data_IF_978674733144
#
_entry.id   IF_978674733144
#
_cell.length_a   1.000
_cell.length_b   1.000
_cell.length_c   1.000
_cell.angle_alpha   90.00
_cell.angle_beta   90.00
_cell.angle_gamma   90.00
#
_symmetry.space_group_name_H-M   'P 1'
#
loop_
_entity.id
_entity.type
_entity.pdbx_description
1 polymer ?
#
# COMPACT_ATOMS: atom_id res chain seq x y z
N UNK A 1 6.27 -35.18 -40.49
CA UNK A 1 4.91 -35.65 -41.51
C UNK A 1 4.53 -34.45 -41.81
N UNK A 2 4.88 -33.75 -43.08
CA UNK A 2 4.40 -32.18 -43.96
C UNK A 2 2.98 -33.52 -44.54
N UNK A 3 1.68 -32.61 -44.36
CA UNK A 3 0.50 -33.06 -45.10
C UNK A 3 1.06 -32.05 -46.23
N UNK A 4 1.01 -32.58 -47.86
CA UNK A 4 1.19 -31.79 -48.53
C UNK A 4 -0.39 -31.20 -49.04
N UNK A 5 -0.29 -29.83 -49.22
CA UNK A 5 -1.66 -28.70 -49.31
C UNK A 5 -1.30 -28.29 -50.52
N UNK A 6 -2.04 -28.01 -52.13
CA UNK A 6 -2.19 -27.51 -53.20
C UNK A 6 -3.27 -26.19 -53.05
N UNK A 7 -2.82 -25.15 -52.41
CA UNK A 7 -3.78 -23.70 -52.25
C UNK A 7 -3.35 -22.70 -51.35
N UNK A 8 -3.80 -21.76 -50.93
CA UNK A 8 -3.31 -20.77 -50.14
C UNK A 8 -4.08 -20.89 -48.75
N UNK A 9 -2.99 -21.40 -47.88
CA UNK A 9 -3.11 -21.36 -46.03
C UNK A 9 -2.75 -19.92 -45.75
N UNK A 10 -3.51 -19.64 -44.62
CA UNK A 10 -3.12 -18.45 -43.63
C UNK A 10 -2.27 -18.95 -42.54
N UNK A 11 -1.56 -19.35 -41.90
CA UNK A 11 -0.56 -19.87 -40.74
C UNK A 11 -0.91 -18.36 -40.28
N UNK A 12 -1.93 -17.90 -39.03
CA UNK A 12 -1.42 -16.78 -38.28
C UNK A 12 0.00 -16.84 -37.50
N UNK A 13 0.58 -16.95 -37.68
CA UNK A 13 1.74 -16.53 -36.48
C UNK A 13 1.48 -14.99 -36.13
N UNK A 14 1.47 -15.23 -34.45
CA UNK A 14 0.94 -14.21 -33.52
C UNK A 14 2.70 -13.76 -33.22
N UNK A 15 3.67 -13.16 -34.06
CA UNK A 15 5.29 -12.64 -33.15
C UNK A 15 4.57 -11.04 -32.70
N UNK A 16 5.71 -10.60 -31.77
CA UNK A 16 5.49 -9.27 -30.76
C UNK A 16 5.57 -9.35 -29.67
N UNK A 17 5.99 -7.82 -29.03
CA UNK A 17 5.72 -8.08 -27.92
C UNK A 17 4.53 -7.76 -27.40
N UNK A 18 3.85 -8.06 -26.00
CA UNK A 18 2.99 -8.19 -25.74
C UNK A 18 2.87 -6.75 -24.27
N UNK A 19 1.98 -5.58 -24.51
CA UNK A 19 1.79 -5.02 -23.60
C UNK A 19 1.64 -5.32 -22.38
N UNK A 20 2.54 -4.69 -21.36
CA UNK A 20 2.35 -5.05 -19.40
C UNK A 20 1.29 -4.22 -19.07
N UNK A 21 0.45 -4.56 -18.54
CA UNK A 21 -0.33 -3.57 -17.74
C UNK A 21 -0.31 -3.55 -16.11
N UNK A 22 0.03 -2.37 -15.66
CA UNK A 22 0.07 -2.20 -14.27
C UNK A 22 -1.11 -2.71 -13.32
N UNK A 23 -0.50 -3.37 -12.60
CA UNK A 23 -1.67 -4.13 -11.63
C UNK A 23 -2.48 -2.84 -10.35
N UNK A 24 -3.84 -3.30 -10.63
CA UNK A 24 -4.25 -2.29 -9.09
C UNK A 24 -3.59 -1.84 -8.25
N UNK A 25 -2.95 -0.32 -7.74
CA UNK A 25 -2.58 -0.47 -6.86
C UNK A 25 -3.36 0.22 -5.35
N UNK A 26 -4.87 0.19 -5.88
CA UNK A 26 -5.34 1.11 -4.88
C UNK A 26 -6.56 0.22 -4.19
N UNK A 27 -6.10 -1.34 -4.46
CA UNK A 27 -7.03 -2.11 -3.45
C UNK A 27 -6.97 -2.46 -1.98
N UNK A 28 -7.96 -2.01 -0.99
CA UNK A 28 -7.42 -2.02 0.01
C UNK A 28 -7.60 -3.23 1.11
N UNK A 29 -7.48 -3.85 2.01
CA UNK A 29 -8.11 -5.21 2.55
C UNK A 29 -7.41 -4.04 4.08
N UNK A 30 -8.99 -4.25 4.36
CA UNK A 30 -9.60 -4.32 5.87
C UNK A 30 -10.19 -5.28 6.35
N UNK A 31 -9.35 -5.54 8.10
CA UNK A 31 -9.74 -6.48 9.11
C UNK A 31 -10.63 -5.93 10.20
N UNK A 32 -11.57 -5.98 10.68
CA UNK A 32 -12.18 -5.75 12.34
C UNK A 32 -13.45 -6.66 12.46
N UNK A 33 -14.08 -5.93 13.16
CA UNK A 33 -15.43 -6.84 13.68
C UNK A 33 -16.77 -5.94 13.53
N UNK A 34 -17.64 -6.57 13.04
CA UNK A 34 -18.79 -6.27 12.76
C UNK A 34 -19.91 -7.09 13.36
N UNK A 35 -20.40 -6.96 15.13
CA UNK A 35 -21.10 -8.06 15.26
C UNK A 35 -22.62 -7.60 14.52
N UNK A 36 -23.16 -6.92 14.28
CA UNK A 36 -24.36 -6.12 13.89
C UNK A 36 -24.65 -6.67 12.22
N UNK A 37 -23.68 -6.96 11.62
CA UNK A 37 -23.28 -7.45 10.14
C UNK A 37 -24.36 -8.87 9.46
N UNK A 38 -24.54 -8.67 8.88
CA UNK A 38 -25.39 -9.66 7.99
C UNK A 38 -24.51 -10.59 7.96
N UNK A 39 -24.92 -11.96 8.23
CA UNK A 39 -23.69 -13.34 7.89
C UNK A 39 -23.77 -13.99 6.84
N UNK A 40 -24.66 -13.81 6.26
CA UNK A 40 -24.78 -14.53 4.47
C UNK A 40 -24.11 -13.49 4.21
N UNK A 41 -23.79 -11.97 3.83
CA UNK A 41 -23.15 -10.84 3.25
C UNK A 41 -21.71 -11.20 3.55
N UNK A 42 -21.27 -11.18 4.70
CA UNK A 42 -20.44 -10.60 5.58
C UNK A 42 -20.25 -11.75 6.65
N UNK A 43 -19.41 -13.28 6.03
CA UNK A 43 -19.24 -14.59 6.90
C UNK A 43 -18.18 -13.80 7.54
N UNK A 44 -17.95 -14.59 8.56
CA UNK A 44 -17.14 -14.64 9.48
C UNK A 44 -14.83 -15.09 8.37
N UNK A 45 -14.07 -14.94 8.91
CA UNK A 45 -13.11 -15.21 8.05
C UNK A 45 -13.25 -15.16 6.74
N UNK A 46 -13.84 -14.71 6.18
CA UNK A 46 -14.08 -14.86 4.52
C UNK A 46 -14.04 -13.34 4.07
N UNK A 47 -12.91 -13.63 2.99
CA UNK A 47 -12.46 -11.89 2.17
C UNK A 47 -14.11 -11.64 1.57
N UNK A 48 -14.46 -10.43 1.86
CA UNK A 48 -15.56 -10.33 0.50
C UNK A 48 -15.19 -9.12 -0.37
N UNK A 49 -15.98 -8.52 -0.81
CA UNK A 49 -15.07 -7.32 -2.24
C UNK A 49 -16.50 -6.65 -1.92
N UNK A 50 -15.90 -5.68 -1.62
CA UNK A 50 -16.85 -4.26 -1.49
C UNK A 50 -16.44 -3.02 -2.67
N UNK A 51 -16.84 -2.83 -3.89
CA UNK A 51 -16.91 -2.31 -5.33
C UNK A 51 -16.92 -0.63 -4.91
N UNK A 52 -16.69 -0.09 -4.12
CA UNK A 52 -16.61 1.57 -3.62
C UNK A 52 -17.84 2.06 -3.86
N UNK A 53 -19.36 1.36 -3.78
CA UNK A 53 -20.32 1.42 -3.64
C UNK A 53 -20.75 1.30 -2.05
N UNK A 54 -20.78 2.30 -0.98
CA UNK A 54 -21.82 2.45 0.19
C UNK A 54 -22.83 1.97 0.43
N UNK A 55 -23.89 1.54 -0.46
CA UNK A 55 -24.51 0.12 -0.09
C UNK A 55 -24.43 -0.92 -0.13
N UNK A 56 -22.94 -1.10 -0.82
CA UNK A 56 -22.58 -2.59 -0.32
C UNK A 56 -21.82 -2.65 0.79
N UNK A 57 -21.34 -1.40 1.20
CA UNK A 57 -21.17 -2.04 2.60
C UNK A 57 -22.45 -1.36 3.99
N UNK A 58 -23.70 -1.59 3.48
CA UNK A 58 -24.91 -1.01 4.56
C UNK A 58 -24.87 -2.77 5.41
N UNK A 59 -24.81 -3.48 4.84
CA UNK A 59 -24.89 -4.92 5.42
C UNK A 59 -24.26 -5.08 6.67
N UNK A 60 -22.92 -4.31 6.65
CA UNK A 60 -21.75 -4.71 8.26
C UNK A 60 -22.57 -4.03 9.09
N UNK A 61 -23.84 -2.96 9.11
CA UNK A 61 -24.45 -2.51 10.19
C UNK A 61 -23.78 -1.42 10.69
N UNK A 62 -24.03 -1.22 12.09
CA UNK A 62 -23.58 0.52 12.80
C UNK A 62 -22.91 0.06 13.53
N UNK A 63 -22.07 -1.39 14.26
CA UNK A 63 -21.61 -1.62 15.44
C UNK A 63 -20.20 -2.36 14.92
N UNK A 64 -19.08 -2.26 16.45
CA UNK A 64 -17.45 -2.80 15.56
C UNK A 64 -16.72 -1.72 14.42
N UNK A 65 -15.84 -2.68 14.36
CA UNK A 65 -14.92 -1.43 13.56
C UNK A 65 -15.15 -1.11 12.48
N UNK A 66 -15.52 -2.24 11.22
CA UNK A 66 -15.95 -2.14 9.92
C UNK A 66 -17.03 -1.19 9.17
N UNK A 67 -18.01 -0.57 10.49
CA UNK A 67 -19.00 -0.04 9.46
C UNK A 67 -17.57 1.59 9.50
N UNK A 68 -17.40 1.64 10.79
CA UNK A 68 -16.50 3.74 10.56
C UNK A 68 -15.50 3.17 9.66
N UNK A 69 -14.58 2.31 9.55
CA UNK A 69 -13.58 2.08 8.80
C UNK A 69 -14.11 2.76 7.11
N UNK A 70 -14.87 1.74 6.70
CA UNK A 70 -15.20 1.57 5.34
C UNK A 70 -15.91 3.26 4.80
N UNK A 71 -16.91 3.97 6.31
CA UNK A 71 -17.01 5.05 5.83
C UNK A 71 -15.89 5.68 5.31
N UNK A 72 -14.77 6.03 6.31
CA UNK A 72 -13.33 6.70 6.72
C UNK A 72 -12.67 6.42 5.07
N UNK A 73 -13.09 5.06 4.29
CA UNK A 73 -11.94 4.93 3.60
C UNK A 73 -13.32 5.96 1.71
N UNK A 74 -14.57 5.67 2.02
CA UNK A 74 -15.48 6.07 1.16
C UNK A 74 -15.47 7.50 1.33
N UNK A 75 -14.83 8.47 2.31
CA UNK A 75 -15.06 9.69 2.27
C UNK A 75 -13.71 10.11 1.45
N UNK A 76 -12.70 9.27 1.22
CA UNK A 76 -11.45 10.10 0.36
C UNK A 76 -12.11 9.13 -0.82
N UNK A 77 -12.07 8.65 -1.25
CA UNK A 77 -12.52 7.46 -2.87
C UNK A 77 -13.50 6.34 -2.62
N UNK A 78 -14.07 6.23 -3.92
CA UNK A 78 -14.58 4.83 -3.95
C UNK A 78 -13.72 4.02 -4.17
N UNK A 79 -12.62 3.20 -3.70
CA UNK A 79 -11.76 2.52 -3.12
C UNK A 79 -12.67 0.90 -3.30
N UNK A 80 -11.27 0.08 -4.16
CA UNK A 80 -12.59 -1.59 -3.85
C UNK A 80 -11.88 -1.71 -2.93
N UNK A 81 -12.55 -2.32 -1.97
CA UNK A 81 -12.24 -2.71 -0.56
C UNK A 81 -12.32 -4.45 -0.54
N UNK A 82 -11.64 -5.03 0.06
CA UNK A 82 -11.64 -6.46 0.73
C UNK A 82 -11.83 -6.59 1.82
N UNK A 83 -13.13 -6.95 2.55
CA UNK A 83 -13.73 -6.76 4.39
C UNK A 83 -13.31 -8.46 4.48
N UNK A 84 -12.55 -8.47 5.53
CA UNK A 84 -12.59 -9.69 6.19
C UNK A 84 -13.07 -8.87 7.60
N UNK A 85 -14.17 -9.70 8.30
CA UNK A 85 -14.75 -9.73 9.29
C UNK A 85 -14.38 -10.72 10.32
N UNK A 86 -13.73 -10.40 11.41
CA UNK A 86 -13.70 -11.11 12.59
C UNK A 86 -14.89 -10.94 14.17
N UNK A 87 -14.73 -11.82 14.94
CA UNK A 87 -15.55 -11.46 15.73
C UNK A 87 -14.79 -12.58 17.37
N UNK A 88 -15.49 -11.98 18.24
CA UNK A 88 -14.45 -12.24 19.44
C UNK A 88 -15.66 -11.91 20.79
N UNK A 89 -15.34 -13.01 21.87
CA UNK A 89 -16.04 -12.55 23.47
C UNK A 89 -15.52 -11.31 23.73
N UNK A 90 -14.50 -11.22 24.02
CA UNK A 90 -13.49 -10.61 24.56
C UNK A 90 -12.63 -9.99 23.49
N UNK A 91 -11.84 -8.42 23.98
CA UNK A 91 -10.68 -7.52 23.11
C UNK A 91 -9.71 -8.52 22.96
N UNK A 92 -9.17 -9.45 23.80
CA UNK A 92 -8.31 -10.92 23.22
C UNK A 92 -8.45 -11.62 22.27
N UNK A 93 -9.51 -12.29 22.76
CA UNK A 93 -10.28 -13.09 22.04
C UNK A 93 -10.38 -12.75 20.67
N UNK A 94 -10.78 -11.45 20.46
CA UNK A 94 -11.03 -10.89 18.68
C UNK A 94 -9.70 -10.16 18.05
N UNK A 95 -8.27 -10.18 19.04
CA UNK A 95 -6.73 -9.86 18.83
C UNK A 95 -6.41 -11.64 18.57
N UNK A 96 -6.70 -12.39 18.71
CA UNK A 96 -6.25 -13.86 18.58
C UNK A 96 -7.44 -13.73 17.26
N UNK A 97 -8.44 -13.94 17.19
CA UNK A 97 -8.89 -14.79 15.60
C UNK A 97 -8.42 -13.35 14.46
N UNK A 98 -8.08 -11.87 14.90
CA UNK A 98 -7.79 -11.12 13.91
C UNK A 98 -6.53 -11.95 12.98
N UNK A 99 -5.00 -12.02 14.09
CA UNK A 99 -4.11 -12.59 13.91
C UNK A 99 -4.53 -14.23 13.36
N UNK A 100 -5.39 -14.74 13.36
CA UNK A 100 -6.20 -16.07 12.75
C UNK A 100 -4.86 -17.60 12.72
N UNK A 101 -4.98 -17.47 11.47
CA UNK A 101 -4.41 -18.80 10.93
C UNK A 101 -4.60 -19.15 10.05
N UNK A 102 -5.14 -21.09 9.68
CA UNK A 102 -5.26 -22.28 8.89
C UNK A 102 -6.54 -22.80 9.67
N UNK A 103 -7.66 -22.41 9.42
CA UNK A 103 -8.73 -23.94 10.16
C UNK A 103 -8.12 -25.28 9.80
N UNK A 104 -8.67 -26.21 10.63
CA UNK A 104 -8.75 -27.75 10.15
C UNK A 104 -8.84 -28.16 8.72
N UNK A 105 -10.21 -27.53 8.01
CA UNK A 105 -10.08 -27.67 6.77
C UNK A 105 -9.64 -26.61 5.68
N UNK A 106 -8.59 -25.98 6.49
CA UNK A 106 -7.87 -25.07 5.36
C UNK A 106 -7.99 -24.26 4.61
N UNK A 107 -9.09 -23.30 5.57
CA UNK A 107 -9.25 -22.06 5.02
C UNK A 107 -8.52 -21.25 6.15
N UNK A 108 -8.54 -20.20 5.32
CA UNK A 108 -7.61 -18.85 5.86
C UNK A 108 -8.54 -18.49 7.08
N UNK A 109 -8.01 -17.71 8.11
CA UNK A 109 -8.46 -17.46 8.79
C UNK A 109 -8.38 -15.76 9.25
N UNK A 110 -8.80 -14.93 9.97
CA UNK A 110 -8.01 -13.48 10.57
C UNK A 110 -7.10 -12.85 8.94
N UNK A 111 -5.90 -12.61 9.40
CA UNK A 111 -5.29 -11.93 8.12
C UNK A 111 -5.00 -12.42 7.30
N UNK A 112 -4.57 -13.49 7.98
CA UNK A 112 -4.24 -14.97 6.63
C UNK A 112 -5.14 -15.04 5.98
N UNK A 113 -6.67 -14.69 6.00
CA UNK A 113 -7.89 -14.39 4.59
C UNK A 113 -7.70 -13.47 3.64
N UNK A 114 -6.67 -12.72 3.82
CA UNK A 114 -6.08 -11.70 2.91
C UNK A 114 -5.21 -12.64 1.51
N UNK A 115 -4.48 -13.65 2.01
CA UNK A 115 -3.76 -14.12 0.92
C UNK A 115 -4.20 -15.19 0.00
N UNK A 116 -5.40 -15.60 0.54
CA UNK A 116 -6.92 -16.25 -0.50
C UNK A 116 -7.80 -15.35 -0.85
N UNK A 117 -7.39 -13.73 -0.77
CA UNK A 117 -8.58 -12.84 -1.62
C UNK A 117 -8.26 -13.05 -3.01
N UNK A 118 -6.95 -13.24 -3.74
CA UNK A 118 -6.84 -13.43 -5.19
C UNK A 118 -7.89 -14.63 -6.00
N UNK A 119 -7.66 -15.31 -5.01
CA UNK A 119 -8.57 -16.73 -5.60
C UNK A 119 -9.63 -17.41 -5.83
N UNK A 120 -10.77 -16.06 -4.65
CA UNK A 120 -12.21 -15.99 -4.08
C UNK A 120 -12.35 -15.18 -4.58
N UNK A 121 -11.78 -14.18 -4.94
CA UNK A 121 -12.37 -12.47 -5.23
C UNK A 121 -11.51 -11.67 -6.73
N UNK A 122 -10.29 -12.44 -7.29
CA UNK A 122 -9.93 -12.09 -8.55
C UNK A 122 -8.69 -10.63 -7.98
N UNK A 123 -9.37 -10.04 -7.07
CA UNK A 123 -7.77 -9.04 -6.14
C UNK A 123 -7.03 -9.50 -5.12
N UNK A 124 -6.23 -8.54 -5.20
CA UNK A 124 -5.12 -8.49 -4.53
C UNK A 124 -5.12 -7.01 -3.38
N UNK A 125 -5.64 -7.29 -2.31
CA UNK A 125 -5.27 -5.93 -1.19
C UNK A 125 -3.48 -5.37 -1.00
N UNK A 126 -3.46 -4.55 -1.60
CA UNK A 126 -1.92 -3.25 -1.84
C UNK A 126 -2.12 -3.02 -0.62
N UNK A 127 -2.92 -2.48 0.16
CA UNK A 127 -2.50 -1.34 1.17
C UNK A 127 -4.10 -2.20 2.24
N UNK A 128 -3.06 -2.63 2.91
CA UNK A 128 -3.68 -3.40 5.03
C UNK A 128 -3.92 -2.20 5.80
N UNK A 129 -4.96 -2.40 6.44
CA UNK A 129 -5.92 -1.82 7.60
C UNK A 129 -6.27 -3.25 8.54
N UNK A 130 -6.37 -2.37 9.81
CA UNK A 130 -6.72 -3.39 10.86
C UNK A 130 -6.70 -2.25 12.05
N UNK A 131 -8.33 -1.64 11.55
CA UNK A 131 -8.61 -0.49 12.45
C UNK A 131 -9.19 -0.73 14.16
N UNK A 132 -8.84 0.64 15.25
CA UNK A 132 -9.21 -0.19 16.53
C UNK A 132 -8.10 -1.47 17.11
N UNK A 133 -7.48 -1.70 16.10
CA UNK A 133 -6.79 -3.15 17.02
C UNK A 133 -5.21 -3.10 16.34
N UNK A 134 -4.48 -2.00 15.84
CA UNK A 134 -3.54 -1.73 15.49
C UNK A 134 -2.71 -1.38 16.47
N UNK A 135 -3.09 -0.39 17.29
CA UNK A 135 -2.41 0.74 18.17
C UNK A 135 -2.06 -0.07 19.65
N UNK A 136 -2.90 -1.17 19.52
CA UNK A 136 -2.16 -1.55 21.12
C UNK A 136 -0.85 -2.43 21.19
N UNK A 137 -0.39 -2.35 22.78
CA UNK A 137 0.96 -2.94 22.88
C UNK A 137 0.66 -4.61 23.88
N UNK A 138 0.03 -5.28 23.87
CA UNK A 138 -0.28 -5.84 24.71
C UNK A 138 0.67 -6.38 25.83
N UNK A 139 0.88 -6.30 26.77
CA UNK A 139 1.51 -6.44 28.19
C UNK A 139 2.79 -5.90 27.60
N UNK A 140 2.88 -4.74 26.85
CA UNK A 140 3.81 -3.71 26.79
C UNK A 140 5.26 -4.49 25.37
N UNK A 141 4.40 -5.56 24.77
CA UNK A 141 4.93 -6.54 23.69
C UNK A 141 4.57 -5.65 22.42
N UNK A 142 4.99 -6.16 21.13
CA UNK A 142 4.55 -5.75 19.46
C UNK A 142 3.11 -6.09 19.57
N UNK A 143 2.74 -5.82 18.49
CA UNK A 143 1.13 -5.76 18.54
C UNK A 143 1.05 -7.13 17.79
N UNK A 144 0.15 -8.05 18.23
CA UNK A 144 0.12 -9.58 17.41
C UNK A 144 -0.27 -9.33 16.07
N UNK A 145 -1.26 -8.24 16.12
CA UNK A 145 -2.15 -8.32 14.82
C UNK A 145 -1.08 -8.13 13.77
N UNK A 146 -0.24 -6.63 13.83
CA UNK A 146 0.54 -6.32 13.33
C UNK A 146 1.84 -7.16 12.74
N UNK A 147 2.17 -7.61 13.81
CA UNK A 147 3.36 -8.57 13.50
C UNK A 147 3.14 -9.80 12.32
N UNK A 148 1.57 -10.33 12.42
CA UNK A 148 1.20 -11.32 11.33
C UNK A 148 0.94 -10.47 10.12
N UNK A 149 0.52 -9.47 10.06
CA UNK A 149 0.16 -8.81 9.01
C UNK A 149 1.61 -8.13 8.27
N UNK A 150 2.77 -8.44 8.74
CA UNK A 150 3.51 -8.12 8.18
C UNK A 150 4.45 -9.47 7.37
N UNK A 151 3.82 -10.62 8.14
CA UNK A 151 4.16 -11.69 7.06
C UNK A 151 3.50 -11.79 5.51
N UNK A 152 2.10 -11.60 6.11
CA UNK A 152 1.41 -11.47 4.51
C UNK A 152 1.60 -10.31 3.53
N UNK A 153 1.70 -9.26 4.07
CA UNK A 153 2.20 -8.29 4.08
C UNK A 153 3.64 -8.07 2.33
N UNK A 154 4.83 -8.90 3.16
CA UNK A 154 5.78 -9.26 2.39
C UNK A 154 5.68 -10.05 0.90
N UNK A 155 4.29 -11.14 1.41
CA UNK A 155 3.90 -12.03 0.35
C UNK A 155 2.91 -11.72 -1.03
N UNK A 156 2.37 -10.39 -0.05
CA UNK A 156 1.50 -9.67 -0.92
C UNK A 156 1.97 -8.75 -1.70
N UNK A 157 3.23 -8.51 -1.31
CA UNK A 157 3.61 -6.92 -1.45
C UNK A 157 2.54 -5.80 -1.44
N UNK A 158 2.14 -5.74 -0.06
CA UNK A 158 1.51 -4.66 -0.10
C UNK A 158 2.03 -3.82 1.61
N UNK A 159 1.43 -2.55 1.74
CA UNK A 159 2.18 -1.73 2.66
C UNK A 159 0.84 -2.00 3.50
N UNK A 160 1.39 -1.93 5.17
CA UNK A 160 0.15 -1.85 6.52
C UNK A 160 0.31 -0.59 6.77
N UNK A 161 -1.27 -0.05 6.99
CA UNK A 161 -1.22 1.38 7.42
C UNK A 161 -1.40 1.26 9.18
N UNK A 162 -0.66 1.47 9.91
CA UNK A 162 -1.15 1.11 11.51
C UNK A 162 -1.10 2.35 12.34
N UNK A 163 -2.20 2.57 13.12
CA UNK A 163 -2.55 3.38 13.69
C UNK A 163 -1.76 3.13 15.19
N UNK A 164 -0.82 4.83 15.40
CA UNK A 164 -0.87 4.67 17.03
C UNK A 164 -1.72 5.09 17.99
N UNK A 165 -1.06 4.64 19.52
CA UNK A 165 -1.79 4.32 20.43
C UNK A 165 -2.51 5.81 21.02
N UNK A 166 -2.64 6.79 20.35
CA UNK A 166 -3.19 8.02 20.59
C UNK A 166 -3.23 8.29 21.77
N UNK A 167 -1.80 8.28 22.88
CA UNK A 167 -1.93 8.68 24.23
C UNK A 167 -1.46 10.18 24.29
N UNK A 168 0.26 9.43 23.59
CA UNK A 168 0.98 10.59 24.27
C UNK A 168 2.42 10.62 22.73
N UNK A 169 3.41 11.20 22.92
CA UNK A 169 4.21 11.44 21.85
C UNK A 169 5.25 10.49 22.02
N UNK A 170 5.51 10.33 23.38
CA UNK A 170 6.78 9.31 23.88
C UNK A 170 6.10 7.68 23.45
N UNK A 171 5.01 7.43 24.01
CA UNK A 171 4.23 5.99 23.31
C UNK A 171 4.50 5.86 21.82
N UNK A 172 3.88 6.66 21.35
CA UNK A 172 3.77 6.87 19.70
C UNK A 172 4.98 6.56 18.94
N UNK A 173 6.16 6.74 19.72
CA UNK A 173 7.84 6.70 19.57
C UNK A 173 7.73 5.32 20.05
N UNK A 174 7.44 4.70 21.10
CA UNK A 174 7.76 3.60 21.40
C UNK A 174 7.05 2.49 20.56
N UNK A 175 5.94 2.61 20.15
CA UNK A 175 5.06 1.87 19.51
C UNK A 175 5.60 1.80 18.03
N UNK A 176 6.39 2.62 17.04
CA UNK A 176 7.12 2.73 16.24
C UNK A 176 8.22 2.53 16.68
N UNK A 177 8.68 2.29 17.30
CA UNK A 177 10.44 1.09 17.40
C UNK A 177 10.49 -0.13 17.52
N UNK A 178 9.01 -0.74 17.98
CA UNK A 178 8.51 -2.09 17.59
C UNK A 178 8.76 -2.89 16.45
N UNK A 179 9.06 -1.94 15.35
CA UNK A 179 8.53 -2.57 14.26
C UNK A 179 9.86 -1.96 13.43
N UNK A 180 10.39 -2.73 12.64
CA UNK A 180 11.81 -2.44 11.34
C UNK A 180 11.24 -3.03 9.63
N UNK A 181 10.25 -2.64 9.38
CA UNK A 181 9.86 -3.17 8.37
C UNK A 181 9.18 -2.10 7.38
N UNK A 182 9.79 -1.74 6.27
CA UNK A 182 9.83 -1.19 5.10
C UNK A 182 7.85 -1.47 4.70
N UNK A 183 7.18 -2.19 5.05
CA UNK A 183 5.96 -2.56 5.01
C UNK A 183 5.16 -1.70 6.09
N UNK A 184 5.54 -1.03 7.17
CA UNK A 184 4.65 -0.46 7.89
C UNK A 184 4.98 0.83 7.56
N UNK A 185 3.47 1.47 7.90
CA UNK A 185 3.48 2.92 7.71
C UNK A 185 2.61 3.38 9.48
N UNK A 186 3.39 4.09 10.30
CA UNK A 186 2.70 4.67 11.42
C UNK A 186 2.16 5.85 11.42
N UNK A 187 1.16 5.85 11.63
CA UNK A 187 0.06 7.15 12.10
C UNK A 187 -0.27 7.12 12.99
N UNK A 188 -0.11 8.97 13.89
CA UNK A 188 -0.35 9.01 14.58
C UNK A 188 -1.07 11.12 14.94
N UNK A 189 -1.61 11.41 15.31
CA UNK A 189 -2.94 10.39 16.32
C UNK A 189 -4.36 10.18 15.64
N UNK A 190 -5.29 9.28 16.30
CA UNK A 190 -6.58 9.42 16.04
C UNK A 190 -7.15 10.69 15.37
N UNK A 191 -8.43 10.46 14.66
CA UNK A 191 -9.56 11.49 14.45
C UNK A 191 -10.31 11.39 14.98
N UNK A 192 -11.37 12.82 14.98
CA UNK A 192 -12.68 13.11 14.98
C UNK A 192 -13.47 13.15 14.33
N UNK A 193 -14.46 12.58 14.21
CA UNK A 193 -15.48 12.40 13.28
C UNK A 193 -16.81 12.47 14.03
N UNK A 194 -17.71 13.47 13.26
CA UNK A 194 -19.43 13.68 13.44
C UNK A 194 -20.00 12.40 13.21
N UNK A 195 -20.94 11.72 13.96
CA UNK A 195 -21.47 10.28 13.46
C UNK A 195 -22.91 10.56 14.21
N UNK A 196 -24.16 10.30 14.10
CA UNK A 196 -25.05 10.18 14.79
C UNK A 196 -25.24 11.41 15.76
N UNK A 197 -25.24 12.81 15.60
CA UNK A 197 -24.89 13.85 15.97
C UNK A 197 -24.33 13.92 16.94
N UNK A 198 -23.09 13.33 16.94
CA UNK A 198 -22.11 12.89 18.18
C UNK A 198 -20.75 13.17 17.62
N UNK A 199 -19.86 13.78 17.99
CA UNK A 199 -18.54 13.65 18.03
C UNK A 199 -17.66 12.22 18.31
N UNK A 200 -17.53 11.50 17.91
CA UNK A 200 -16.42 10.10 18.14
C UNK A 200 -15.21 10.16 17.72
N UNK A 201 -14.22 9.47 18.56
CA UNK A 201 -12.33 9.58 18.02
C UNK A 201 -12.75 8.21 17.34
N UNK A 202 -11.85 7.94 15.79
CA UNK A 202 -11.40 6.83 15.13
C UNK A 202 -10.13 7.15 14.86
N UNK A 203 -9.59 5.57 14.97
CA UNK A 203 -8.26 5.37 14.23
C UNK A 203 -8.72 6.18 12.63
N UNK A 204 -7.17 6.65 12.33
CA UNK A 204 -6.50 7.52 11.47
C UNK A 204 -6.16 6.37 9.96
N UNK A 205 -6.11 4.95 10.29
CA UNK A 205 -5.40 4.42 9.58
C UNK A 205 -6.33 4.21 7.71
N UNK A 206 -7.49 3.92 8.47
CA UNK A 206 -9.05 3.39 6.86
C UNK A 206 -8.88 5.05 6.45
N UNK A 207 -8.95 5.85 7.25
CA UNK A 207 -8.85 7.00 5.77
C UNK A 207 -7.87 7.22 5.04
N UNK A 208 -6.47 7.02 6.03
CA UNK A 208 -4.86 7.14 5.12
C UNK A 208 -5.05 6.24 4.37
N UNK A 209 -5.66 4.89 4.19
CA UNK A 209 -5.61 3.98 2.79
C UNK A 209 -6.24 4.55 2.30
N UNK A 210 -7.79 5.22 2.41
CA UNK A 210 -8.54 6.10 1.36
C UNK A 210 -7.79 7.02 0.57
N UNK A 211 -7.25 7.64 1.43
CA UNK A 211 -6.22 8.95 0.68
C UNK A 211 -5.07 8.28 -0.03
N UNK A 212 -4.14 7.23 0.27
CA UNK A 212 -3.89 6.73 -0.70
C UNK A 212 -3.97 5.89 -1.96
N UNK A 213 -5.39 5.53 -1.69
CA UNK A 213 -6.40 4.81 -2.76
C UNK A 213 -6.24 6.04 -3.62
N UNK A 214 -7.17 7.32 -3.09
CA UNK A 214 -7.19 8.79 -3.84
C UNK A 214 -6.30 8.91 -4.97
N UNK A 215 -4.81 9.05 -3.88
CA UNK A 215 -3.44 9.96 -4.45
C UNK A 215 -3.12 8.50 -5.73
N UNK A 216 -3.08 7.57 -5.84
CA UNK A 216 -2.46 6.44 -6.98
C UNK A 216 -4.07 6.91 -7.98
N UNK A 217 -4.91 7.04 -8.38
CA UNK A 217 -5.78 7.57 -8.93
C UNK A 217 -5.55 8.98 -9.75
N UNK A 218 -5.86 9.48 -8.68
CA UNK A 218 -5.45 10.85 -9.13
C UNK A 218 -4.28 11.28 -9.68
N UNK A 219 -3.44 10.98 -9.64
CA UNK A 219 -1.51 11.36 -9.42
C UNK A 219 -0.69 10.19 -9.88
N UNK A 220 -1.30 8.80 -9.47
CA UNK A 220 -0.28 7.64 -9.95
C UNK A 220 0.21 6.99 -8.09
N UNK A 221 0.38 5.51 -8.28
CA UNK A 221 0.94 5.55 -6.93
C UNK A 221 2.45 5.23 -6.85
N UNK A 222 3.00 6.51 -7.52
CA UNK A 222 4.26 6.68 -7.00
C UNK A 222 4.48 8.07 -6.39
N UNK A 223 3.43 8.43 -6.74
CA UNK A 223 2.84 9.69 -5.62
C UNK A 223 2.80 9.70 -4.11
N UNK A 224 3.93 10.37 -3.33
CA UNK A 224 3.58 10.40 -1.42
C UNK A 224 2.04 10.88 -1.45
N UNK A 225 1.42 10.05 -0.39
CA UNK A 225 -0.12 10.61 0.25
C UNK A 225 0.01 11.76 0.96
N UNK A 226 1.23 12.39 1.70
CA UNK A 226 1.54 13.52 2.69
C UNK A 226 1.18 14.45 1.96
N UNK A 227 0.81 15.86 2.61
CA UNK A 227 0.58 16.85 2.18
C UNK A 227 -0.76 16.96 1.48
N UNK A 228 -1.59 15.75 1.34
CA UNK A 228 -2.83 15.65 1.02
C UNK A 228 -4.09 16.26 1.93
N UNK A 229 -5.16 16.69 1.62
CA UNK A 229 -6.33 16.77 2.56
C UNK A 229 -6.81 15.78 2.59
N UNK A 230 -6.85 15.70 4.36
CA UNK A 230 -8.10 14.50 4.64
C UNK A 230 -9.45 14.78 5.04
N UNK A 231 -10.79 14.54 4.38
CA UNK A 231 -11.83 14.52 4.13
C UNK A 231 -12.65 13.85 5.39
N UNK A 232 -14.00 14.46 5.87
CA UNK A 232 -14.61 13.30 6.50
C UNK A 232 -14.53 13.60 8.10
N UNK A 233 -13.24 14.61 8.32
CA UNK A 233 -13.18 14.64 9.69
C UNK A 233 -13.17 16.38 10.46
N UNK A 234 -13.27 16.23 11.53
CA UNK A 234 -13.76 17.65 12.35
C UNK A 234 -12.60 17.80 13.07
N UNK A 235 -12.00 17.25 14.09
CA UNK A 235 -10.29 17.26 14.89
C UNK A 235 -9.88 16.25 14.11
N UNK A 236 -8.46 16.42 14.97
CA UNK A 236 -7.78 15.75 15.46
C UNK A 236 -8.02 14.93 17.07
N UNK A 237 -7.63 13.97 17.43
CA UNK A 237 -7.98 13.28 18.67
C UNK A 237 -7.26 14.10 19.40
N UNK A 238 -5.79 14.25 19.63
CA UNK A 238 -4.75 14.99 19.94
C UNK A 238 -4.46 16.07 19.41
N UNK A 239 -4.21 17.36 19.55
CA UNK A 239 -3.73 18.34 19.06
C UNK A 239 -1.99 18.17 18.16
N UNK A 240 -1.76 17.96 17.27
CA UNK A 240 -0.18 18.15 16.62
C UNK A 240 -0.21 19.95 16.57
N UNK A 241 0.63 20.24 16.95
CA UNK A 241 1.48 21.85 16.83
C UNK A 241 2.39 21.28 15.39
N UNK A 242 2.12 22.39 14.48
CA UNK A 242 2.59 22.38 12.79
C UNK A 242 3.03 23.83 13.15
N UNK A 243 4.36 24.56 12.66
CA UNK A 243 4.65 25.58 12.41
C UNK A 243 5.66 26.16 11.55
N UNK A 244 5.39 26.75 10.40
CA UNK A 244 5.74 26.48 9.11
C UNK A 244 7.31 27.16 9.46
N UNK A 245 8.65 26.33 9.90
CA UNK A 245 10.03 27.19 9.89
C UNK A 245 10.48 26.28 11.13
N UNK A 246 9.43 25.80 12.04
CA UNK A 246 9.98 25.63 13.19
C UNK A 246 10.59 24.24 13.44
N UNK A 247 11.43 24.05 13.35
CA UNK A 247 12.17 22.28 13.63
C UNK A 247 11.72 21.82 14.68
N UNK A 248 11.41 22.25 16.14
CA UNK A 248 10.66 22.17 17.43
C UNK A 248 9.59 21.69 17.79
N UNK A 249 8.56 21.57 16.50
CA UNK A 249 7.46 21.46 16.50
C UNK A 249 7.43 19.76 16.66
N UNK A 250 5.93 19.53 17.51
CA UNK A 250 5.21 18.11 17.52
C UNK A 250 5.29 17.80 16.42
N UNK A 251 4.70 18.14 15.45
CA UNK A 251 4.67 17.40 14.11
C UNK A 251 6.16 16.90 13.46
N UNK A 252 7.18 17.83 13.40
CA UNK A 252 8.84 17.39 13.32
C UNK A 252 9.54 16.26 14.11
N UNK A 253 8.90 16.64 15.40
CA UNK A 253 9.70 15.67 16.79
C UNK A 253 9.07 14.25 16.34
N UNK A 254 8.04 13.79 16.11
CA UNK A 254 7.04 12.69 15.48
C UNK A 254 7.89 12.07 14.61
N UNK A 255 8.01 12.65 12.95
CA UNK A 255 7.99 12.61 11.74
C UNK A 255 9.68 12.33 11.83
N UNK A 256 10.34 12.18 12.49
CA UNK A 256 11.95 12.09 13.18
C UNK A 256 12.49 11.01 13.12
N UNK A 257 10.88 10.43 14.22
CA UNK A 257 10.76 9.26 14.49
C UNK A 257 9.86 8.59 13.96
N UNK A 258 9.87 8.80 12.41
CA UNK A 258 9.35 8.01 11.26
C UNK A 258 7.47 7.76 12.09
N UNK A 259 7.15 8.78 12.72
CA UNK A 259 5.62 8.86 12.61
C UNK A 259 4.77 9.61 12.24
N UNK A 260 3.91 9.67 11.43
CA UNK A 260 2.95 10.46 10.73
C UNK A 260 2.28 10.66 11.27
N UNK A 261 2.00 12.56 10.63
CA UNK A 261 0.84 12.85 11.30
C UNK A 261 -0.32 13.76 10.86
N UNK A 262 -1.25 14.30 11.53
CA UNK A 262 -2.26 15.03 10.97
C UNK A 262 -2.03 16.09 11.17
N UNK A 263 -1.67 17.75 10.36
CA UNK A 263 -1.57 18.58 10.99
C UNK A 263 -3.06 19.61 10.24
N UNK A 264 -3.31 20.55 10.64
CA UNK A 264 -4.06 21.97 10.56
C UNK A 264 -3.38 22.90 9.36
N UNK A 265 -3.44 22.94 8.39
CA UNK A 265 -2.43 23.61 7.80
C UNK A 265 -3.99 23.82 6.07
N UNK A 266 -4.71 25.42 6.09
CA UNK A 266 -5.49 25.48 4.73
C UNK A 266 -6.71 23.67 4.83
N UNK A 267 -7.01 23.34 6.10
CA UNK A 267 -7.66 22.19 6.25
C UNK A 267 -6.87 21.23 7.50
N UNK A 268 -7.34 19.63 7.47
CA UNK A 268 -6.70 19.05 7.82
C UNK A 268 -5.89 18.00 6.74
N UNK A 269 -4.43 17.81 6.80
CA UNK A 269 -3.70 17.64 6.18
C UNK A 269 -2.73 16.12 6.78
N UNK A 270 -2.68 14.85 6.08
CA UNK A 270 -1.52 14.18 6.27
C UNK A 270 -0.33 14.41 6.43
N UNK A 271 0.52 14.21 7.35
CA UNK A 271 1.69 14.60 7.41
C UNK A 271 3.24 14.11 7.45
N UNK A 272 3.61 13.01 6.83
CA UNK A 272 4.69 11.90 6.85
C UNK A 272 4.55 11.12 6.06
N UNK A 273 5.46 10.69 5.15
CA UNK A 273 5.49 9.65 4.58
C UNK A 273 6.84 8.51 4.58
N UNK A 274 7.34 8.63 5.65
CA UNK A 274 8.22 7.58 6.01
C UNK A 274 8.06 6.48 6.76
N UNK A 275 8.06 4.76 5.57
CA UNK A 275 7.78 3.88 6.21
C UNK A 275 8.80 3.60 7.54
N UNK A 276 8.59 2.68 8.35
CA UNK A 276 9.34 2.08 9.46
C UNK A 276 10.32 1.00 8.88
N UNK A 277 11.20 1.34 8.14
CA UNK A 277 12.38 0.79 7.51
C UNK A 277 13.42 1.05 8.19
N UNK A 278 14.76 -0.10 8.49
CA UNK A 278 15.45 0.43 8.93
C UNK A 278 17.02 0.66 7.74
N UNK A 279 16.12 -0.12 6.80
CA UNK A 279 17.27 0.47 5.34
C UNK A 279 17.09 2.30 4.77
N UNK A 280 17.49 3.14 5.11
CA UNK A 280 17.20 4.25 4.14
C UNK A 280 16.98 4.27 3.06
N UNK A 281 17.57 3.43 2.21
CA UNK A 281 16.77 3.23 0.84
C UNK A 281 15.32 2.98 0.75
N UNK A 282 14.38 2.30 1.61
CA UNK A 282 13.52 2.12 1.65
C UNK A 282 12.95 3.07 2.68
N UNK A 283 13.11 4.29 2.82
CA UNK A 283 12.57 5.59 3.85
C UNK A 283 11.03 5.96 3.52
N UNK A 284 10.89 5.88 1.87
CA UNK A 284 9.51 6.71 1.57
C UNK A 284 8.77 5.86 1.30
N UNK A 285 7.36 5.62 1.56
CA UNK A 285 5.97 5.19 1.29
C UNK A 285 6.07 4.90 -0.38
N UNK A 286 6.22 5.95 -0.77
CA UNK A 286 6.07 6.47 -2.34
C UNK A 286 7.04 5.24 -3.59
N UNK A 287 7.96 4.75 -2.52
CA UNK A 287 9.51 4.44 -3.57
C UNK A 287 9.37 2.92 -3.02
N UNK A 288 8.91 1.97 -1.74
CA UNK A 288 8.47 1.15 -1.76
C UNK A 288 7.48 0.66 -2.49
N UNK A 289 6.18 1.87 -2.40
CA UNK A 289 5.13 1.13 -3.65
C UNK A 289 5.58 1.08 -4.70
N UNK A 290 6.38 2.27 -5.74
CA UNK A 290 6.63 1.93 -6.85
C UNK A 290 7.34 0.52 -7.00
N UNK A 291 8.50 0.31 -5.81
CA UNK A 291 9.12 -0.84 -6.54
C UNK A 291 8.17 -2.14 -6.37
N UNK A 292 7.07 -1.76 -5.21
CA UNK A 292 6.06 -3.18 -5.58
C UNK A 292 5.19 -3.34 -6.53
N UNK A 293 4.43 -2.16 -7.10
CA UNK A 293 3.97 -1.95 -7.87
C UNK A 293 4.85 -2.72 -9.83
N UNK A 294 5.79 -2.37 -9.49
CA UNK A 294 6.65 -2.58 -11.00
C UNK A 294 6.69 -4.20 -10.66
N UNK A 295 7.82 -4.80 -9.89
CA UNK A 295 7.79 -6.50 -9.77
C UNK A 295 6.37 -7.31 -9.37
N UNK A 296 5.23 -7.00 -9.21
CA UNK A 296 4.34 -7.16 -9.15
C UNK A 296 3.47 -7.74 -10.58
N UNK A 297 3.71 -6.34 -11.36
CA UNK A 297 3.13 -5.95 -12.58
C UNK A 297 4.21 -7.08 -13.34
N UNK A 298 5.14 -6.96 -13.58
CA UNK A 298 6.19 -8.11 -14.41
C UNK A 298 5.90 -9.22 -13.85
N UNK A 299 5.58 -10.29 -12.49
CA UNK A 299 5.22 -11.76 -12.40
C UNK A 299 3.84 -11.61 -13.01
N UNK A 300 3.26 -10.80 -13.20
CA UNK A 300 1.48 -10.95 -13.70
C UNK A 300 1.38 -11.21 -15.29
N UNK A 301 2.29 -10.41 -15.70
CA UNK A 301 2.35 -10.39 -17.46
C UNK A 301 3.53 -11.30 -17.66
N UNK A 302 4.01 -11.88 -17.26
CA UNK A 302 5.34 -12.58 -18.15
C UNK A 302 4.49 -14.01 -18.06
N UNK A 303 3.32 -14.36 -17.51
CA UNK A 303 2.27 -15.99 -17.03
C UNK A 303 3.16 -16.91 -18.66
N UNK A 304 2.61 -15.65 -19.73
CA UNK A 304 2.82 -16.73 -21.36
C UNK A 304 4.10 -16.91 -21.92
N UNK A 305 5.23 -16.14 -20.30
CA UNK A 305 6.55 -16.35 -21.28
C UNK A 305 6.71 -18.33 -20.41
N UNK A 306 5.99 -18.47 -19.62
CA UNK A 306 6.24 -19.48 -18.77
C UNK A 306 5.64 -21.00 -19.42
N UNK A 307 6.76 -21.62 -20.29
CA UNK A 307 6.69 -22.91 -20.46
C UNK A 307 7.12 -22.71 -22.28
N UNK A 308 7.07 -21.53 -22.63
CA UNK A 308 7.68 -21.20 -23.96
C UNK A 308 9.15 -21.77 -23.88
N UNK A 309 9.36 -22.38 -25.44
CA UNK A 309 10.83 -22.63 -25.30
C UNK A 309 11.57 -21.55 -25.69
N UNK A 310 12.71 -21.80 -25.03
CA UNK A 310 14.18 -20.95 -24.72
C UNK A 310 14.62 -20.78 -25.53
N UNK A 311 14.56 -19.77 -26.60
CA UNK A 311 15.12 -19.44 -27.78
C UNK A 311 15.82 -18.26 -28.08
N UNK A 312 16.73 -17.75 -28.95
CA UNK A 312 17.28 -16.33 -28.60
C UNK A 312 16.01 -14.99 -28.85
N UNK A 313 14.97 -15.39 -29.87
CA UNK A 313 13.52 -14.72 -30.11
C UNK A 313 13.09 -14.59 -28.58
N UNK A 314 13.06 -15.93 -27.67
CA UNK A 314 12.48 -15.90 -26.46
C UNK A 314 12.87 -14.82 -25.49
N UNK A 315 14.01 -14.83 -25.35
CA UNK A 315 15.01 -13.51 -24.25
C UNK A 315 14.95 -12.15 -25.12
N UNK A 316 14.48 -11.83 -26.47
CA UNK A 316 14.47 -10.54 -26.98
C UNK A 316 13.27 -10.22 -26.67
N UNK A 317 12.25 -11.11 -26.80
CA UNK A 317 10.97 -10.96 -26.47
C UNK A 317 10.55 -10.36 -24.87
N UNK A 318 11.18 -11.29 -24.27
CA UNK A 318 11.06 -10.33 -22.78
C UNK A 318 11.66 -9.45 -22.37
N UNK A 319 13.09 -9.04 -23.29
CA UNK A 319 13.35 -8.21 -22.67
C UNK A 319 13.15 -6.51 -23.20
N UNK A 320 12.20 -6.97 -24.62
CA UNK A 320 11.64 -5.66 -24.93
C UNK A 320 10.72 -5.05 -25.08
N UNK A 321 9.35 -6.65 -24.02
CA UNK A 321 8.16 -6.59 -23.46
C UNK A 321 8.81 -5.41 -22.08
N UNK A 322 9.29 -6.12 -21.19
CA UNK A 322 9.80 -5.11 -19.73
C UNK A 322 10.14 -3.89 -20.30
N UNK A 323 11.15 -3.68 -21.30
CA UNK A 323 12.08 -2.42 -21.46
C UNK A 323 10.74 -1.25 -21.87
N UNK A 324 9.71 -1.82 -23.08
CA UNK A 324 8.69 -0.93 -23.20
C UNK A 324 7.90 -0.43 -22.09
N UNK A 325 7.60 -1.73 -21.10
CA UNK A 325 6.79 -0.94 -19.82
C UNK A 325 7.71 -0.25 -18.86
N UNK A 326 9.45 -0.13 -19.09
CA UNK A 326 9.92 0.66 -17.84
C UNK A 326 9.86 2.00 -18.78
N UNK A 327 10.25 2.35 -19.89
CA UNK A 327 9.95 3.58 -20.96
C UNK A 327 8.47 4.17 -20.73
N UNK A 328 7.52 3.34 -20.67
CA UNK A 328 5.94 3.76 -20.15
C UNK A 328 5.98 3.97 -18.82
N UNK A 329 6.60 3.84 -18.30
CA UNK A 329 6.17 4.21 -16.51
C UNK A 329 7.19 5.42 -16.73
N UNK A 330 8.52 5.29 -17.12
CA UNK A 330 9.14 6.72 -17.39
C UNK A 330 8.57 7.96 -18.21
N UNK A 331 8.06 7.72 -19.06
CA UNK A 331 6.98 8.62 -19.90
C UNK A 331 6.34 9.45 -18.92
N UNK A 332 5.26 8.75 -17.86
CA UNK A 332 4.53 9.18 -16.60
C UNK A 332 4.90 9.67 -15.78
N UNK A 333 6.06 9.59 -15.58
CA UNK A 333 7.34 10.13 -15.07
C UNK A 333 6.92 9.26 -13.45
N UNK A 334 6.86 8.03 -13.14
CA UNK A 334 6.75 7.42 -12.36
C UNK A 334 8.28 6.53 -11.85
N UNK A 335 8.67 6.62 -13.17
CA UNK A 335 9.79 6.44 -12.77
C UNK A 335 11.55 7.35 -13.28
N UNK A 336 12.54 7.72 -12.80
CA UNK A 336 13.16 8.80 -13.66
C UNK A 336 14.03 7.56 -14.89
N UNK A 337 14.05 6.51 -14.20
CA UNK A 337 14.81 5.70 -15.78
C UNK A 337 14.77 4.50 -15.14
N UNK A 338 14.47 3.38 -15.86
CA UNK A 338 15.31 1.92 -15.55
C UNK A 338 15.58 0.81 -16.95
N UNK A 339 16.20 -0.25 -16.76
CA UNK A 339 16.55 -0.58 -17.90
C UNK A 339 16.79 -2.19 -17.53
N UNK A 340 16.44 -2.98 -18.47
CA UNK A 340 16.35 -4.49 -18.46
C UNK A 340 17.63 -5.19 -19.10
N UNK A 341 18.18 -6.26 -18.70
CA UNK A 341 19.09 -7.28 -19.81
C UNK A 341 18.84 -8.81 -18.97
N UNK A 342 19.53 -9.35 -20.38
CA UNK A 342 19.55 -10.91 -19.80
C UNK A 342 20.78 -11.01 -19.39
N UNK A 343 21.04 -12.15 -17.99
CA UNK A 343 22.13 -12.30 -17.53
C UNK A 343 23.03 -12.96 -17.87
N UNK A 344 24.03 -12.95 -18.77
CA UNK A 344 24.82 -13.77 -19.59
C UNK A 344 25.73 -14.42 -19.04
N UNK A 345 26.28 -13.88 -17.74
CA UNK A 345 27.03 -14.79 -16.85
C UNK A 345 25.83 -15.65 -16.27
N UNK A 346 24.30 -15.66 -15.83
CA UNK A 346 23.66 -16.90 -15.19
C UNK A 346 23.53 -17.36 -15.86
N UNK A 347 22.98 -17.08 -17.61
CA UNK A 347 22.44 -17.68 -18.33
C UNK A 347 23.31 -19.02 -19.23
N UNK A 348 24.00 -19.68 -18.56
CA UNK A 348 24.88 -20.93 -19.20
C UNK A 348 24.23 -21.90 -19.77
N UNK A 349 24.80 -22.74 -21.10
CA UNK A 349 23.84 -23.67 -21.35
C UNK A 349 23.26 -24.68 -20.24
N UNK A 350 23.81 -24.79 -19.24
CA UNK A 350 23.70 -26.00 -18.22
C UNK A 350 22.03 -25.49 -17.42
N UNK A 351 22.21 -23.93 -17.40
CA UNK A 351 21.21 -23.43 -16.88
C UNK A 351 19.73 -23.27 -17.97
N UNK A 352 20.50 -23.06 -19.07
CA UNK A 352 18.82 -23.05 -19.94
C UNK A 352 18.64 -24.39 -20.71
N UNK A 353 19.64 -25.56 -20.75
CA UNK A 353 19.04 -26.65 -20.75
C UNK A 353 18.47 -27.35 -19.70
N UNK A 354 18.49 -26.78 -18.27
CA UNK A 354 17.48 -26.93 -17.00
C UNK A 354 16.36 -26.04 -17.35
N UNK A 355 15.69 -25.68 -18.20
CA UNK A 355 15.15 -24.70 -18.33
C UNK A 355 14.94 -23.38 -17.75
N UNK A 356 15.92 -23.13 -17.57
CA UNK A 356 16.19 -21.37 -16.21
C UNK A 356 16.82 -20.70 -17.53
N UNK A 357 16.19 -19.54 -17.49
CA UNK A 357 16.77 -18.10 -18.01
C UNK A 357 16.72 -16.98 -16.66
N UNK A 358 17.80 -16.28 -16.47
CA UNK A 358 17.74 -15.80 -15.61
C UNK A 358 17.76 -13.53 -16.07
N UNK A 359 17.12 -12.79 -16.16
CA UNK A 359 16.77 -11.93 -16.46
C UNK A 359 17.04 -10.57 -15.10
N UNK A 360 17.82 -9.53 -15.26
CA UNK A 360 17.73 -8.50 -14.22
C UNK A 360 17.81 -7.22 -15.15
N UNK A 361 17.10 -6.08 -14.03
CA UNK A 361 16.76 -5.28 -14.47
C UNK A 361 16.78 -4.23 -12.99
N UNK A 362 17.01 -2.96 -13.36
CA UNK A 362 16.98 -1.44 -12.71
C UNK A 362 16.15 -0.55 -12.41
N UNK A 363 15.59 0.05 -11.63
CA UNK A 363 15.00 1.30 -12.00
C UNK A 363 15.14 2.43 -10.97
N UNK A 364 14.80 3.87 -11.04
CA UNK A 364 14.93 4.99 -10.15
C UNK A 364 13.70 5.34 -9.82
N UNK A 365 13.04 5.02 -8.86
CA UNK A 365 12.07 6.05 -8.51
C UNK A 365 12.11 7.50 -8.03
N UNK A 366 11.40 8.37 -8.54
CA UNK A 366 11.23 9.75 -7.31
C UNK A 366 11.14 9.49 -5.97
N UNK A 367 12.01 10.54 -5.47
CA UNK A 367 11.86 10.73 -4.27
C UNK A 367 11.38 11.85 -3.89
N UNK A 368 10.33 11.85 -2.53
CA UNK A 368 9.56 12.85 -2.76
C UNK A 368 10.52 14.12 -1.68
N UNK A 369 10.08 15.45 -2.51
CA UNK A 369 11.10 16.58 -1.81
C UNK A 369 10.23 17.20 -0.29
N UNK A 370 10.73 16.02 0.62
CA UNK A 370 10.55 16.15 2.44
C UNK A 370 11.02 17.69 2.56
N UNK A 371 12.19 17.92 2.43
CA UNK A 371 12.42 18.95 2.90
C UNK A 371 13.09 20.35 1.80
N UNK A 372 12.64 21.67 2.22
CA UNK A 372 12.91 22.34 1.01
C UNK A 372 13.58 23.76 1.62
N UNK A 373 14.81 23.93 1.63
CA UNK A 373 15.33 25.17 2.66
C UNK A 373 15.61 26.35 1.11
N UNK A 374 15.28 27.57 1.74
CA UNK A 374 15.82 29.02 0.91
C UNK A 374 16.62 29.71 1.64
N UNK A 375 17.66 29.91 1.05
CA UNK A 375 18.56 30.47 1.61
C UNK A 375 18.55 31.95 1.53
N UNK A 376 17.62 32.97 2.19
CA UNK A 376 18.02 34.16 2.02
C UNK A 376 19.07 34.87 1.93
N UNK A 377 19.55 35.64 1.11
CA UNK A 377 21.05 36.89 1.50
C UNK A 377 20.18 38.10 1.08
N UNK A 378 20.71 38.96 2.63
CA UNK A 378 20.63 40.14 2.05
C UNK A 378 21.58 40.86 1.17
N UNK A 379 21.58 41.29 0.42
CA UNK A 379 22.77 42.46 -0.20
C UNK A 379 22.22 43.58 -0.26
N UNK A 380 23.99 44.29 -0.55
CA UNK A 380 23.40 46.08 -0.63
C UNK A 380 23.85 46.05 -2.51
N UNK A 381 24.74 45.40 -2.56
CA UNK A 381 24.54 45.34 -4.78
C UNK A 381 23.41 46.05 -5.30
N UNK A 382 22.31 46.14 -4.69
CA UNK A 382 21.42 46.87 -5.59
C UNK A 382 20.56 48.16 -5.22
N UNK A 383 21.77 48.93 -3.90
CA UNK A 383 21.45 50.19 -3.76
C UNK A 383 22.32 51.05 -4.92
N UNK A 384 23.47 50.61 -5.13
CA UNK A 384 24.60 51.26 -6.43
C UNK A 384 23.26 51.71 -7.69
N UNK A 385 22.49 50.72 -7.89
CA UNK A 385 21.50 51.32 -9.07
C UNK A 385 20.44 52.29 -8.41
N UNK A 386 20.73 52.64 -7.35
CA UNK A 386 19.72 54.06 -7.06
C UNK A 386 20.27 55.13 -6.71
N UNK A 387 21.87 55.49 -6.88
CA UNK A 387 22.42 56.79 -7.11
C UNK A 387 23.18 57.21 -8.42
#
# INVERSE_FOLDING_TARGET
MSKFLHGVEVIEAQSGTRPIKTVKSSVIGVIGTAPSADPEKFPLNTPVLVAGKRAEAAPLGTEGTLPAAMDGIFDQAGAVVVVVRVDGADEAAIMSNMVGGVAADGSYEGVQAFLGAESVLGVTPRILVAPGYAHQRPEGNRNPVITELVNVAERLRAVIIADGPNTNDEDAKAYRADFGSRRVFVVDPHVKVFRDGKTEVEPASARVAGMIAKSDNDRGFWWSPSNTNMNGIVATARPIDFQLGDANARANMLNEKEVSTIIRQNGFKLWGNRTCSDDPKWAFLSVVRTADMINDSLLRAHMWAVDRNITKTYIEDVTQSVQSYLDSLKAQGAILGGQIWADEELNTPANIQAGKVYFSFDFTPPTPAEHITFKSILTNNYLEEIV
#
